data_IF_370980712172
#
_entry.id   IF_370980712172
#
_cell.length_a   1.000
_cell.length_b   1.000
_cell.length_c   1.000
_cell.angle_alpha   90.00
_cell.angle_beta   90.00
_cell.angle_gamma   90.00
#
_symmetry.space_group_name_H-M   'P 1'
#
loop_
_entity.id
_entity.type
_entity.pdbx_description
1 polymer ?
#
# COMPACT_ATOMS: atom_id res chain seq x y z
N UNK A 1 18.92 -8.66 -4.18
CA UNK A 1 18.15 -10.59 -4.50
C UNK A 1 17.73 -10.28 -5.67
N UNK A 2 16.74 -11.29 -6.12
CA UNK A 2 16.12 -10.66 -7.28
C UNK A 2 14.75 -9.86 -7.35
N UNK A 3 14.60 -9.23 -7.90
CA UNK A 3 13.05 -8.28 -7.57
C UNK A 3 11.94 -9.70 -7.50
N UNK A 4 10.62 -9.46 -6.66
CA UNK A 4 9.99 -10.23 -6.26
C UNK A 4 9.08 -10.19 -8.18
N UNK A 5 9.10 -11.53 -8.06
CA UNK A 5 8.17 -11.76 -9.87
C UNK A 5 6.58 -11.09 -9.69
N UNK A 6 5.88 -11.02 -10.89
CA UNK A 6 4.84 -10.40 -11.28
C UNK A 6 3.91 -11.26 -10.12
N UNK A 7 3.64 -12.43 -9.85
CA UNK A 7 2.51 -13.09 -9.15
C UNK A 7 3.07 -12.71 -7.77
N UNK A 8 4.43 -12.74 -7.17
CA UNK A 8 4.72 -12.27 -5.57
C UNK A 8 4.57 -10.74 -5.36
N UNK A 9 4.54 -9.90 -6.26
CA UNK A 9 4.50 -8.39 -5.93
C UNK A 9 2.44 -8.33 -6.22
N UNK A 10 1.71 -8.92 -6.56
CA UNK A 10 0.34 -9.45 -6.74
C UNK A 10 0.40 -9.73 -5.13
N UNK A 11 0.46 -10.92 -4.75
CA UNK A 11 0.02 -11.73 -3.37
C UNK A 11 0.60 -10.78 -2.49
N UNK A 12 1.81 -9.80 -2.56
CA UNK A 12 1.95 -8.65 -1.11
C UNK A 12 1.03 -7.66 -1.71
N UNK A 13 0.45 -7.14 -2.62
CA UNK A 13 -0.37 -6.02 -3.11
C UNK A 13 -1.53 -6.27 -2.04
N UNK A 14 -2.54 -8.07 -2.37
CA UNK A 14 -3.69 -8.48 -1.65
C UNK A 14 -3.31 -8.61 -0.14
N UNK A 15 -2.33 -8.86 0.97
CA UNK A 15 -1.62 -9.34 1.89
C UNK A 15 -1.24 -8.11 2.75
N UNK A 16 -1.31 -7.05 2.29
CA UNK A 16 -1.32 -5.44 2.51
C UNK A 16 -2.37 -5.43 2.15
N UNK A 17 -3.26 -4.69 1.15
CA UNK A 17 -4.65 -4.59 1.66
C UNK A 17 -5.90 -5.50 2.33
N UNK A 18 -5.09 -6.93 3.17
CA UNK A 18 -5.78 -7.57 3.75
C UNK A 18 -5.47 -7.19 5.53
N UNK A 19 -4.49 -6.83 5.15
CA UNK A 19 -4.00 -5.88 6.66
C UNK A 19 -4.36 -5.15 7.06
N UNK A 20 -4.46 -4.15 6.04
CA UNK A 20 -5.25 -2.90 6.13
C UNK A 20 -6.52 -2.78 6.05
N UNK A 21 -7.48 -3.22 5.74
CA UNK A 21 -8.80 -3.85 5.73
C UNK A 21 -8.85 -4.42 7.71
N UNK A 22 -8.28 -5.20 8.09
CA UNK A 22 -8.39 -5.76 9.34
C UNK A 22 -7.87 -4.97 10.49
N UNK A 23 -6.99 -3.89 10.28
CA UNK A 23 -6.64 -2.12 11.03
C UNK A 23 -7.69 -1.33 10.79
N UNK A 24 -8.65 -1.47 9.77
CA UNK A 24 -9.40 -0.03 9.50
C UNK A 24 -9.06 0.83 8.68
N UNK A 25 -7.74 0.59 8.17
CA UNK A 25 -6.90 1.52 7.26
C UNK A 25 -6.98 1.24 5.61
N UNK A 26 -7.61 0.79 5.40
CA UNK A 26 -8.33 0.41 3.88
C UNK A 26 -9.25 2.19 3.48
N UNK A 27 -9.42 3.27 3.71
CA UNK A 27 -9.27 4.40 3.01
C UNK A 27 -8.55 5.03 2.24
N UNK A 28 -9.49 5.89 1.58
CA UNK A 28 -8.29 6.65 0.35
C UNK A 28 -6.82 6.13 0.00
N UNK A 29 -6.94 5.30 -0.40
CA UNK A 29 -5.75 4.19 -0.43
C UNK A 29 -5.61 3.75 -1.95
N UNK A 30 -4.68 3.72 -2.36
CA UNK A 30 -4.03 3.12 -3.40
C UNK A 30 -2.55 2.15 -3.57
N UNK A 31 -2.59 0.99 -4.13
CA UNK A 31 -1.55 -0.35 -3.88
C UNK A 31 -1.27 -0.27 -5.64
N UNK A 32 0.24 0.40 -6.04
CA UNK A 32 0.18 0.25 -7.07
C UNK A 32 1.20 -0.88 -7.36
N UNK A 33 1.06 -1.86 -8.11
CA UNK A 33 2.04 -3.01 -8.40
C UNK A 33 1.74 -3.48 -10.33
N UNK A 34 2.55 -4.03 -10.66
CA UNK A 34 2.22 -4.73 -11.85
C UNK A 34 1.95 -3.66 -13.59
N UNK A 35 1.84 -2.48 -13.06
CA UNK A 35 0.93 -1.62 -14.32
C UNK A 35 -0.27 -1.22 -13.87
N UNK A 36 -1.16 -2.49 -12.62
CA UNK A 36 -2.32 -1.76 -12.38
C UNK A 36 -2.31 -1.39 -10.47
N UNK A 37 -3.47 -1.28 -10.28
CA UNK A 37 -3.73 -0.69 -9.00
C UNK A 37 -4.73 -1.11 -8.05
N UNK A 38 -4.50 -1.60 -6.58
CA UNK A 38 -5.68 -1.86 -6.10
C UNK A 38 -6.15 -1.04 -5.52
N UNK A 39 -7.58 -0.55 -5.28
CA UNK A 39 -7.94 1.31 -5.03
C UNK A 39 -9.08 0.84 -3.79
N UNK A 40 -9.29 2.07 -3.40
CA UNK A 40 -10.62 1.99 -2.29
C UNK A 40 -11.80 2.56 -3.24
N UNK A 41 -11.58 2.83 -4.51
CA UNK A 41 -12.46 3.34 -5.38
C UNK A 41 -12.80 2.98 -7.26
N UNK A 42 -13.39 3.03 -7.86
CA UNK A 42 -13.67 1.85 -8.71
C UNK A 42 -13.26 3.21 -10.13
N UNK A 43 -12.46 4.23 -9.76
CA UNK A 43 -12.41 5.73 -10.97
C UNK A 43 -13.63 6.38 -11.55
N UNK A 44 -14.35 6.27 -10.84
CA UNK A 44 -15.95 6.60 -11.23
C UNK A 44 -17.01 6.77 -10.35
N UNK A 45 -16.51 7.49 -8.79
CA UNK A 45 -17.11 7.61 -7.88
C UNK A 45 -17.81 6.96 -6.95
N UNK A 46 -17.48 5.92 -6.97
CA UNK A 46 -17.96 4.41 -6.32
C UNK A 46 -16.51 3.77 -5.04
N UNK A 47 -17.36 4.31 -3.88
CA UNK A 47 -15.90 3.99 -2.77
C UNK A 47 -16.61 2.75 -2.20
N UNK A 48 -15.54 1.83 -1.55
CA UNK A 48 -15.54 0.57 -1.00
C UNK A 48 -14.28 0.33 0.32
N UNK A 49 -14.60 1.33 0.96
CA UNK A 49 -13.49 1.34 2.69
C UNK A 49 -13.95 0.03 3.18
N UNK A 50 -12.77 -0.23 3.69
CA UNK A 50 -12.78 -1.56 4.65
C UNK A 50 -13.75 -2.70 4.51
N UNK A 51 -14.22 -2.79 3.15
CA UNK A 51 -14.78 -4.13 2.75
C UNK A 51 -14.00 -5.23 1.93
N UNK A 52 -14.10 -6.75 2.60
CA UNK A 52 -13.50 -7.72 2.10
C UNK A 52 -13.56 -8.14 0.84
N UNK A 53 -15.10 -7.47 0.46
CA UNK A 53 -15.79 -8.17 -0.31
C UNK A 53 -15.47 -7.75 -1.76
N UNK A 54 -15.04 -6.59 -2.22
CA UNK A 54 -14.61 -5.52 -2.71
C UNK A 54 -13.60 -5.16 -3.44
N UNK A 55 -12.92 -5.43 -4.49
CA UNK A 55 -11.41 -5.68 -5.43
C UNK A 55 -12.03 -4.79 -6.44
N UNK A 56 -11.10 -3.29 -6.20
CA UNK A 56 -11.34 -2.30 -7.37
C UNK A 56 -9.73 -2.49 -8.02
N UNK A 57 -9.64 -2.95 -8.90
CA UNK A 57 -8.51 -2.91 -9.80
C UNK A 57 -9.04 -1.52 -10.75
N UNK A 58 -7.53 -1.05 -10.70
CA UNK A 58 -7.70 0.37 -11.61
C UNK A 58 -6.29 -0.86 -12.99
N UNK A 59 -6.59 -1.00 -14.07
CA UNK A 59 -5.78 -1.38 -15.30
C UNK A 59 -4.90 0.01 -15.44
N UNK A 60 -4.18 -0.56 -16.12
CA UNK A 60 -2.85 0.29 -16.67
C UNK A 60 -2.51 1.76 -16.41
N UNK A 61 -2.18 1.84 -15.05
CA UNK A 61 -1.86 2.97 -14.20
C UNK A 61 -0.35 2.87 -13.90
N UNK A 62 0.09 4.02 -13.83
CA UNK A 62 1.33 3.82 -13.46
C UNK A 62 1.97 5.00 -12.58
N UNK A 63 1.94 4.73 -11.75
CA UNK A 63 2.30 5.68 -10.14
C UNK A 63 3.36 6.86 -10.60
N UNK A 64 4.18 6.88 -11.53
CA UNK A 64 4.80 8.44 -11.81
C UNK A 64 4.05 9.01 -12.32
N UNK A 65 2.72 9.07 -12.59
CA UNK A 65 1.76 10.42 -12.96
C UNK A 65 1.33 10.92 -11.57
N UNK A 66 1.26 10.42 -10.52
CA UNK A 66 0.50 11.02 -9.20
C UNK A 66 2.02 11.33 -8.34
N UNK A 67 3.07 10.96 -8.61
CA UNK A 67 4.59 11.34 -7.39
C UNK A 67 5.17 10.60 -7.75
N UNK A 68 6.40 11.35 -7.78
CA UNK A 68 7.69 11.45 -8.47
C UNK A 68 8.86 9.96 -7.20
N UNK A 69 8.11 10.20 -6.34
CA UNK A 69 9.09 9.26 -5.65
C UNK A 69 8.68 7.23 -5.77
N UNK A 70 8.78 6.90 -6.84
CA UNK A 70 8.24 6.08 -7.06
C UNK A 70 9.57 4.69 -7.04
N UNK A 71 10.03 4.00 -6.12
CA UNK A 71 11.10 3.17 -6.16
C UNK A 71 11.26 2.01 -7.48
N UNK A 72 11.49 1.49 -7.21
CA UNK A 72 12.16 0.13 -8.31
C UNK A 72 10.84 -0.49 -8.87
N UNK A 73 10.23 0.05 -8.85
CA UNK A 73 8.73 -0.34 -9.72
C UNK A 73 8.23 -2.19 -8.78
N UNK A 74 8.75 -2.29 -7.66
CA UNK A 74 7.88 -3.21 -7.06
C UNK A 74 6.74 -3.20 -6.41
N UNK A 75 6.69 -2.04 -4.84
CA UNK A 75 5.04 -1.15 -4.84
C UNK A 75 4.89 -0.34 -4.59
N UNK A 76 4.53 0.36 -4.74
CA UNK A 76 4.43 1.65 -4.31
C UNK A 76 2.74 1.85 -3.79
N UNK A 77 2.84 2.73 -2.62
CA UNK A 77 1.43 3.21 -2.46
C UNK A 77 1.22 4.79 -2.27
N UNK A 78 0.18 5.46 -2.49
CA UNK A 78 -0.59 6.95 -2.58
C UNK A 78 -1.74 6.04 -1.20
N UNK A 79 -1.95 6.75 -0.59
CA UNK A 79 -2.86 7.22 0.91
C UNK A 79 -2.97 8.31 1.03
N UNK A 80 -4.65 8.14 1.70
CA UNK A 80 -4.72 9.68 2.51
C UNK A 80 -5.48 9.09 3.40
N UNK A 81 -5.86 9.42 4.69
CA UNK A 81 -7.13 8.71 5.99
C UNK A 81 -6.23 8.17 7.16
N UNK A 82 -6.61 7.00 7.53
CA UNK A 82 -5.80 6.36 8.51
C UNK A 82 -4.44 5.37 8.37
N UNK A 83 -4.48 5.58 6.92
CA UNK A 83 -3.05 5.01 7.01
C UNK A 83 -2.04 6.19 6.78
N UNK A 84 -2.47 6.98 6.01
CA UNK A 84 -1.57 8.36 6.65
C UNK A 84 -1.27 9.08 7.85
N UNK A 85 -2.48 8.66 8.94
CA UNK A 85 -2.40 9.03 10.46
C UNK A 85 -1.81 8.07 11.04
N UNK A 86 -1.40 6.73 10.58
CA UNK A 86 -0.56 5.45 11.39
C UNK A 86 0.98 6.50 10.91
N UNK A 87 1.00 5.98 9.55
CA UNK A 87 2.60 6.79 9.06
C UNK A 87 3.46 7.75 9.78
N UNK A 88 2.23 8.77 9.47
CA UNK A 88 2.84 10.32 10.28
C UNK A 88 2.66 10.14 11.82
N UNK A 89 2.29 9.17 12.54
CA UNK A 89 1.95 9.00 13.81
C UNK A 89 0.94 10.36 14.46
N UNK A 90 0.13 10.31 13.65
CA UNK A 90 -1.09 11.03 14.13
C UNK A 90 -1.95 9.67 15.10
N UNK A 91 -1.38 8.99 15.52
CA UNK A 91 -1.92 7.51 16.40
C UNK A 91 -1.19 7.70 17.52
N UNK A 92 -2.09 6.97 18.63
CA UNK A 92 -1.60 6.48 19.90
C UNK A 92 -0.24 5.80 19.45
N UNK A 93 1.14 6.14 20.44
CA UNK A 93 2.40 5.64 19.86
C UNK A 93 2.21 4.12 20.18
N UNK A 94 1.37 3.60 21.41
CA UNK A 94 1.29 1.61 21.19
C UNK A 94 0.33 1.10 20.03
N UNK A 95 -0.32 2.01 19.65
CA UNK A 95 -1.24 1.57 18.05
C UNK A 95 0.09 1.99 17.23
N UNK A 96 0.36 2.70 17.03
CA UNK A 96 1.79 2.75 15.71
C UNK A 96 2.94 1.52 16.05
N UNK A 97 3.00 1.67 17.37
CA UNK A 97 4.01 0.73 17.22
C UNK A 97 3.74 -0.79 17.12
N UNK A 98 2.86 -1.40 17.26
CA UNK A 98 1.85 -2.41 16.80
C UNK A 98 2.03 -2.84 15.59
N UNK A 99 1.07 -1.68 14.82
CA UNK A 99 0.16 -1.82 13.60
C UNK A 99 1.68 -1.74 12.86
N UNK A 100 2.38 -0.87 12.55
CA UNK A 100 3.63 -0.67 12.09
C UNK A 100 4.64 -1.64 12.11
N UNK A 101 4.97 -2.22 12.75
CA UNK A 101 5.57 -3.40 13.24
C UNK A 101 5.10 -4.39 12.20
N UNK A 102 3.59 -4.89 12.44
CA UNK A 102 3.11 -5.75 11.35
C UNK A 102 3.32 -5.66 10.09
N UNK A 103 3.31 -4.38 9.30
CA UNK A 103 3.19 -3.76 8.51
C UNK A 103 4.65 -4.15 7.88
N UNK A 104 5.44 -3.85 8.75
CA UNK A 104 7.36 -4.15 8.22
C UNK A 104 7.11 -5.58 7.90
N UNK A 105 6.78 -6.56 8.88
CA UNK A 105 7.00 -7.84 8.97
C UNK A 105 6.29 -8.44 7.88
N UNK A 106 5.17 -8.39 7.08
CA UNK A 106 4.56 -8.18 6.13
C UNK A 106 5.38 -8.23 4.97
N UNK A 107 6.40 -7.36 4.70
CA UNK A 107 7.32 -6.54 3.63
C UNK A 107 8.39 -7.14 3.85
N UNK A 108 8.97 -7.32 5.22
CA UNK A 108 10.42 -8.60 5.38
C UNK A 108 10.62 -9.95 5.02
N UNK A 109 9.13 -10.59 4.59
CA UNK A 109 8.61 -11.28 4.57
C UNK A 109 8.60 -11.92 2.43
N UNK A 110 8.88 -10.56 1.83
CA UNK A 110 9.02 -10.59 0.41
C UNK A 110 10.68 -10.18 0.21
N UNK A 111 11.55 -9.89 1.26
CA UNK A 111 12.41 -9.06 1.39
C UNK A 111 12.84 -7.89 0.96
N UNK A 112 11.68 -6.95 1.35
CA UNK A 112 11.25 -5.33 1.20
C UNK A 112 11.62 -5.11 2.91
N UNK A 113 11.87 -3.62 2.15
CA UNK A 113 11.24 -2.13 3.49
C UNK A 113 10.91 -1.25 2.15
N UNK A 114 10.28 -0.26 3.40
CA UNK A 114 9.45 0.86 2.36
C UNK A 114 10.08 2.34 2.99
N UNK A 115 10.41 3.13 2.27
CA UNK A 115 10.14 4.83 2.53
C UNK A 115 9.35 5.13 2.43
N UNK A 116 8.98 6.40 2.82
CA UNK A 116 7.87 7.68 2.91
C UNK A 116 8.90 8.61 1.58
N UNK A 117 7.95 8.54 0.29
CA UNK A 117 8.23 10.02 -0.15
C UNK A 117 7.84 11.44 -0.29
N UNK A 118 6.35 11.14 0.17
CA UNK A 118 5.92 12.38 0.60
C UNK A 118 4.98 11.72 2.01
N UNK A 119 4.57 12.87 2.76
CA UNK A 119 3.79 12.20 3.92
C UNK A 119 2.26 11.29 3.73
N UNK A 120 2.26 11.26 2.39
CA UNK A 120 0.95 10.07 1.98
C UNK A 120 1.23 9.66 0.77
N UNK A 121 2.91 8.90 0.26
CA UNK A 121 3.07 8.18 -0.14
C UNK A 121 4.21 7.17 0.20
N UNK A 122 4.97 6.32 -0.20
CA UNK A 122 5.42 5.35 0.21
C UNK A 122 5.68 4.39 -1.37
N UNK A 123 7.47 4.32 -1.47
CA UNK A 123 8.09 2.85 -2.03
C UNK A 123 8.93 1.82 -1.41
N UNK A 124 8.65 0.72 -2.06
CA UNK A 124 9.27 -0.35 -1.29
C UNK A 124 10.36 -0.56 -2.26
N UNK A 125 11.21 -1.13 -1.55
CA UNK A 125 13.02 -1.27 -1.99
C UNK A 125 13.10 -2.47 -1.58
N UNK A 126 14.08 -3.53 -1.82
CA UNK A 126 15.38 -4.71 -1.59
C UNK A 126 15.84 -4.74 -0.46
N UNK A 127 15.65 -5.60 0.62
CA UNK A 127 16.70 -5.39 1.65
C UNK A 127 17.62 -6.50 1.68
#
# INVERSE_FOLDING_TARGET
MSKPNAARREKLAYEIKDFMIRHGLWMDTRIYFNGKALSTDDGKGHYAYNNPAVDYVIEDVDPRRYFDYTGENILCMSFEGPMYELLNMYVPMSYYNSVEAEFRDILKKYGLSYELGNAWNLSTFEI
#
